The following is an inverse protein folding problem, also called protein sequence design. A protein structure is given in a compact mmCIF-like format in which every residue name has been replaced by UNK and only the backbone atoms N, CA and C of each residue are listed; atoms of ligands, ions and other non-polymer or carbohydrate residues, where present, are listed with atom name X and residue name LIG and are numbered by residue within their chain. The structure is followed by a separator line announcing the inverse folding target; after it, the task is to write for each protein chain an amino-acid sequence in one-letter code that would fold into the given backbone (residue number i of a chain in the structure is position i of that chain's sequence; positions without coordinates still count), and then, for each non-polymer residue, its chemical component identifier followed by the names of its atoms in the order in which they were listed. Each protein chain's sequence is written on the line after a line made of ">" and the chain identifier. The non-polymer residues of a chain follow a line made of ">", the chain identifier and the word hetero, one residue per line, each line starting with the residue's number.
data_IF_203138942044
#
_entry.id   IF_203138942044
#
_cell.length_a   1.000
_cell.length_b   1.000
_cell.length_c   1.000
_cell.angle_alpha   90.00
_cell.angle_beta   90.00
_cell.angle_gamma   90.00
#
_symmetry.space_group_name_H-M   'P 1'
#
loop_
_entity.id
_entity.type
_entity.pdbx_description
1 polymer ?
#
# COMPACT_ATOMS: atom_id res chain seq x y z
N UNK A 1 4.35 -15.56 -4.70
CA UNK A 1 2.94 -14.93 -4.41
C UNK A 1 1.89 -15.80 -5.21
N UNK A 2 2.17 -17.32 -4.88
CA UNK A 2 1.66 -18.06 -5.08
C UNK A 2 0.71 -18.84 -4.22
N UNK A 3 0.85 -18.79 -3.40
CA UNK A 3 0.36 -19.31 -2.04
C UNK A 3 -1.15 -19.17 -1.80
N UNK A 4 -1.94 -18.19 -2.74
CA UNK A 4 -3.22 -17.42 -2.48
C UNK A 4 -4.18 -18.46 -3.54
N UNK A 5 -3.58 -18.70 -4.62
CA UNK A 5 -4.34 -20.02 -5.39
C UNK A 5 -4.55 -20.91 -4.91
N UNK A 6 -6.04 -21.46 -5.63
CA UNK A 6 -6.90 -20.59 -7.15
C UNK A 6 -7.59 -19.42 -6.54
N UNK A 7 -7.89 -18.68 -5.16
CA UNK A 7 -8.47 -17.54 -4.57
C UNK A 7 -8.27 -16.76 -5.48
N UNK A 8 -6.88 -16.34 -5.20
CA UNK A 8 -6.17 -14.68 -6.20
C UNK A 8 -5.33 -15.47 -7.17
N UNK A 9 -5.07 -14.89 -8.39
CA UNK A 9 -4.11 -15.16 -9.10
C UNK A 9 -3.12 -14.41 -9.05
N UNK A 10 -1.93 -15.97 -9.04
CA UNK A 10 -0.20 -14.88 -8.69
C UNK A 10 -0.45 -14.42 -10.10
N UNK A 11 -0.58 -14.39 -10.85
CA UNK A 11 0.04 -13.49 -11.90
C UNK A 11 -1.13 -11.58 -11.54
N UNK A 12 -1.86 -11.70 -11.22
CA UNK A 12 -2.59 -10.24 -10.36
C UNK A 12 -1.39 -10.17 -9.59
N UNK A 13 -1.42 -11.22 -8.03
CA UNK A 13 -1.03 -10.69 -7.27
C UNK A 13 0.84 -10.31 -7.63
N UNK A 14 0.70 -10.41 -8.59
CA UNK A 14 2.50 -10.21 -8.95
C UNK A 14 2.94 -8.69 -9.48
N UNK A 15 1.55 -8.13 -10.15
CA UNK A 15 1.59 -7.16 -10.74
C UNK A 15 1.31 -6.01 -9.74
N UNK A 16 -0.19 -6.35 -9.12
CA UNK A 16 -0.35 -5.32 -7.76
C UNK A 16 0.37 -5.07 -6.79
N UNK A 17 1.25 -5.78 -6.56
CA UNK A 17 2.88 -5.88 -5.49
C UNK A 17 3.19 -4.95 -6.26
N UNK A 18 4.38 -5.66 -7.42
CA UNK A 18 5.56 -5.12 -8.15
C UNK A 18 5.03 -3.53 -9.10
N UNK A 19 3.61 -3.49 -9.66
CA UNK A 19 3.34 -2.68 -10.31
C UNK A 19 2.73 -1.01 -9.63
N UNK A 20 1.71 -1.73 -9.34
CA UNK A 20 0.53 -0.85 -8.72
C UNK A 20 0.71 -0.84 -6.98
N UNK A 21 1.49 -0.86 -6.36
CA UNK A 21 1.89 -0.71 -5.00
C UNK A 21 3.27 -0.07 -5.07
N UNK A 22 4.06 -0.12 -5.72
CA UNK A 22 5.47 -0.10 -6.64
C UNK A 22 4.74 1.66 -6.54
N UNK A 23 3.68 1.89 -7.48
CA UNK A 23 3.88 3.28 -8.08
C UNK A 23 3.17 4.38 -6.99
N UNK A 24 2.22 3.57 -6.33
CA UNK A 24 2.32 4.36 -4.85
C UNK A 24 3.25 4.95 -4.30
N UNK A 25 3.89 3.89 -3.80
CA UNK A 25 5.55 4.38 -2.89
C UNK A 25 5.98 5.21 -3.92
N UNK A 26 6.71 5.15 -4.91
CA UNK A 26 7.20 6.08 -5.87
C UNK A 26 6.97 7.47 -5.77
N UNK A 27 5.39 7.58 -6.67
CA UNK A 27 4.83 8.89 -6.22
C UNK A 27 4.78 9.64 -5.16
N UNK A 28 4.53 8.78 -4.15
CA UNK A 28 4.41 9.52 -2.37
C UNK A 28 5.68 9.82 -2.17
N UNK A 29 6.71 9.49 -2.40
CA UNK A 29 7.73 9.47 -2.17
C UNK A 29 8.68 10.86 -2.63
N UNK A 30 8.12 11.07 -4.29
CA UNK A 30 8.49 12.26 -5.49
C UNK A 30 7.33 13.30 -4.34
N UNK A 31 6.22 12.98 -4.01
CA UNK A 31 5.52 14.13 -3.47
C UNK A 31 6.10 14.91 -2.02
N UNK A 32 6.73 14.36 -1.18
CA UNK A 32 7.25 14.46 0.08
C UNK A 32 8.07 14.76 -0.35
N UNK A 33 9.29 14.82 -1.14
CA UNK A 33 10.34 15.33 -1.67
C UNK A 33 9.93 16.95 -2.09
N UNK A 34 8.85 17.35 -2.88
CA UNK A 34 8.93 18.11 -2.94
C UNK A 34 8.11 19.06 -2.09
N UNK A 35 7.42 18.55 -1.20
CA UNK A 35 6.62 19.14 -0.31
C UNK A 35 7.66 19.95 0.86
N UNK A 36 8.61 19.32 1.28
CA UNK A 36 9.49 19.65 2.13
C UNK A 36 10.03 20.82 2.12
N UNK A 37 10.28 21.41 0.74
CA UNK A 37 11.25 22.86 0.66
C UNK A 37 9.32 23.56 0.51
N UNK A 38 8.71 23.40 -0.17
CA UNK A 38 7.35 24.06 -0.08
C UNK A 38 6.91 24.44 1.62
N UNK A 39 7.33 23.31 2.46
CA UNK A 39 6.72 23.32 4.15
C UNK A 39 7.80 25.13 4.50
N UNK A 40 9.59 24.63 4.37
CA UNK A 40 10.27 25.42 4.71
C UNK A 40 10.15 26.73 4.09
N UNK A 41 9.81 27.21 2.88
CA UNK A 41 9.96 28.34 2.02
C UNK A 41 7.94 29.08 2.86
N UNK A 42 7.30 28.61 3.01
CA UNK A 42 5.83 28.84 3.10
C UNK A 42 5.27 29.08 2.03
N UNK A 43 5.74 28.35 0.80
CA UNK A 43 4.87 28.04 -0.38
C UNK A 43 3.31 27.47 -0.08
N UNK A 44 2.49 28.09 0.18
CA UNK A 44 1.01 27.61 -0.09
C UNK A 44 1.07 27.01 -1.36
N UNK A 45 0.68 27.54 -2.03
CA UNK A 45 0.53 27.03 -3.65
C UNK A 45 1.30 25.63 -3.65
N UNK A 46 2.40 25.60 -3.62
CA UNK A 46 2.87 24.05 -3.79
C UNK A 46 2.31 23.06 -2.64
N UNK A 47 2.08 23.69 -1.63
CA UNK A 47 1.59 22.54 -0.92
C UNK A 47 0.37 22.25 -1.28
N UNK A 48 -0.31 22.83 -1.29
CA UNK A 48 -1.49 22.42 -1.37
C UNK A 48 -1.58 21.80 -2.93
N UNK A 49 -1.16 21.93 -4.42
CA UNK A 49 -0.83 20.87 -4.98
C UNK A 49 -0.06 19.43 -4.52
N UNK A 50 0.54 19.70 -4.13
CA UNK A 50 1.21 18.37 -3.56
C UNK A 50 0.07 17.65 -2.43
N UNK A 51 -0.63 18.07 -1.91
CA UNK A 51 -1.64 17.45 -0.89
C UNK A 51 -2.40 16.40 -1.32
N UNK A 52 -3.09 16.89 -2.54
CA UNK A 52 -3.63 15.86 -3.28
C UNK A 52 -3.13 14.41 -3.67
N UNK A 53 -2.05 14.52 -4.07
CA UNK A 53 -0.71 13.44 -4.33
C UNK A 53 -0.59 12.92 -3.39
N UNK A 54 -0.21 13.36 -2.35
CA UNK A 54 0.51 12.88 -1.02
C UNK A 54 -0.98 12.04 -0.07
N UNK A 55 -2.09 12.72 -0.04
CA UNK A 55 -3.31 11.87 0.29
C UNK A 55 -3.37 10.79 -0.67
N UNK A 56 -3.49 10.78 -2.20
CA UNK A 56 -3.92 9.55 -2.95
C UNK A 56 -2.74 8.67 -2.56
N UNK A 57 -1.59 8.54 -2.85
CA UNK A 57 -0.54 7.82 -3.36
C UNK A 57 -0.32 7.22 -1.15
N UNK A 58 -0.57 8.14 -0.54
CA UNK A 58 -0.15 7.66 0.70
C UNK A 58 -1.43 6.98 1.47
N UNK A 59 -2.83 6.97 1.03
CA UNK A 59 -3.90 6.37 1.25
C UNK A 59 -3.71 4.87 0.35
N UNK A 60 -2.97 4.73 -0.96
CA UNK A 60 -3.20 3.54 -1.59
C UNK A 60 -1.80 3.01 -1.35
N UNK A 61 -0.70 3.75 -0.62
CA UNK A 61 0.69 2.89 -0.33
C UNK A 61 -0.17 2.00 1.24
N UNK A 62 -0.45 2.68 2.47
CA UNK A 62 -1.17 1.95 3.42
C UNK A 62 -2.33 0.90 2.89
N UNK A 63 -3.63 1.22 2.54
CA UNK A 63 -3.88 0.19 1.74
C UNK A 63 -3.94 -1.41 1.64
N UNK A 64 -2.68 -0.90 0.75
CA UNK A 64 -1.75 -1.69 0.18
C UNK A 64 -1.02 -2.50 1.24
N UNK A 65 -0.19 -2.17 1.97
CA UNK A 65 0.61 -2.71 3.06
C UNK A 65 -0.31 -2.99 4.06
N UNK A 66 -1.46 -2.88 4.26
CA UNK A 66 -2.58 -3.36 5.56
C UNK A 66 -3.25 -4.89 4.36
N UNK A 67 -3.48 -4.60 3.14
CA UNK A 67 -4.00 -5.68 2.45
C UNK A 67 -2.95 -7.16 2.57
N UNK A 68 -1.78 -6.56 2.20
CA UNK A 68 -0.60 -7.54 2.48
C UNK A 68 -0.95 -8.21 3.58
N UNK A 69 -0.58 -7.83 4.38
CA UNK A 69 -0.71 -8.15 6.23
C UNK A 69 -1.66 -8.86 6.12
N UNK A 70 -2.84 -8.70 5.68
CA UNK A 70 -4.11 -9.99 6.12
C UNK A 70 -4.61 -10.37 5.46
N UNK A 71 -3.36 -10.86 4.32
CA UNK A 71 -3.55 -12.47 3.40
C UNK A 71 -2.97 -13.24 4.04
N UNK A 72 -3.56 -14.20 3.93
CA UNK A 72 -2.84 -15.74 4.46
C UNK A 72 -3.59 -17.25 3.13
N UNK A 73 -2.25 -17.53 3.34
CA UNK A 73 -2.29 -18.94 2.49
C UNK A 73 -3.28 -19.90 2.85
N UNK A 74 -4.39 -20.36 2.23
CA UNK A 74 -5.59 -20.90 2.69
C UNK A 74 -5.09 -21.82 4.09
N UNK A 75 -4.44 -23.03 3.32
CA UNK A 75 -3.87 -23.82 4.12
C UNK A 75 -2.99 -23.61 5.33
N UNK A 76 -3.08 -22.41 5.67
CA UNK A 76 -2.17 -21.69 7.30
C UNK A 76 -3.56 -21.08 7.83
N UNK A 77 -4.17 -20.53 7.10
CA UNK A 77 -5.98 -19.77 7.58
C UNK A 77 -6.17 -20.99 9.14
N UNK A 78 -5.87 -20.59 10.17
CA UNK A 78 -6.21 -21.22 11.52
C UNK A 78 -7.71 -20.65 11.76
N UNK A 79 -9.04 -20.93 10.98
CA UNK A 79 -9.93 -20.31 11.35
C UNK A 79 -10.65 -20.81 12.69
N UNK A 80 -9.99 -20.39 13.70
CA UNK A 80 -10.26 -20.00 15.26
C UNK A 80 -11.06 -19.21 15.43
N UNK A 81 -12.70 -18.50 15.52
CA UNK A 81 -13.23 -17.93 15.96
C UNK A 81 -12.59 -16.23 15.57
N UNK A 82 -13.19 -15.56 14.48
CA UNK A 82 -13.41 -14.40 14.19
C UNK A 82 -12.33 -12.96 14.84
N UNK A 83 -11.58 -13.15 15.98
CA UNK A 83 -10.90 -12.47 16.52
C UNK A 83 -9.15 -12.28 16.02
N UNK A 84 -8.79 -13.16 15.60
CA UNK A 84 -6.93 -13.41 15.37
C UNK A 84 -6.93 -14.37 13.65
N UNK A 85 -7.50 -13.11 13.07
CA UNK A 85 -6.94 -13.58 11.28
C UNK A 85 -5.36 -13.25 11.09
N UNK A 86 -4.27 -13.72 11.89
CA UNK A 86 -2.95 -13.82 11.60
C UNK A 86 -1.94 -14.98 11.23
N UNK A 87 -1.18 -15.28 9.80
CA UNK A 87 -0.36 -16.20 10.16
C UNK A 87 0.20 -16.51 11.44
N UNK A 88 0.48 -17.14 11.28
CA UNK A 88 1.47 -17.75 12.73
C UNK A 88 3.05 -17.70 12.01
N UNK A 89 3.91 -17.19 12.66
CA UNK A 89 5.06 -16.95 12.41
C UNK A 89 6.15 -17.27 11.30
#
# INVERSE_FOLDING_TARGET
>A
MAALEPAISAQIMQLHHSKHHQTYITNLNAALTSQMPALISNNLPLQLANQQIITFNGGGHINHSLFWENLCAASESKVTDAKQVGCGD
#
